data_IF_434523015247
#
_entry.id   IF_434523015247
#
_cell.length_a   1.000
_cell.length_b   1.000
_cell.length_c   1.000
_cell.angle_alpha   90.00
_cell.angle_beta   90.00
_cell.angle_gamma   90.00
#
_symmetry.space_group_name_H-M   'P 1'
#
loop_
_entity.id
_entity.type
_entity.pdbx_description
1 polymer ?
#
# COMPACT_ATOMS: atom_id res chain seq x y z
N UNK A 1 10.61 24.89 -2.99
CA UNK A 1 9.28 24.28 -3.03
C UNK A 1 9.47 23.01 -2.25
N UNK A 2 8.83 22.70 -1.45
CA UNK A 2 8.37 21.36 -0.49
C UNK A 2 7.18 20.68 -1.31
N UNK A 3 7.52 19.93 -2.23
CA UNK A 3 6.73 19.04 -3.34
C UNK A 3 5.66 18.37 -1.71
N UNK A 4 4.60 18.69 -1.95
CA UNK A 4 3.87 17.65 -1.22
C UNK A 4 3.20 16.44 -1.77
N UNK A 5 4.14 15.17 -1.61
CA UNK A 5 3.91 13.63 -1.78
C UNK A 5 2.40 13.43 -1.91
N UNK A 6 1.75 13.97 -1.31
CA UNK A 6 0.68 13.72 -1.51
C UNK A 6 -0.54 14.47 -2.53
N UNK A 7 0.73 14.74 -3.68
CA UNK A 7 -0.33 15.71 -4.50
C UNK A 7 -1.30 15.22 -4.87
N UNK A 8 -2.85 16.04 -4.41
CA UNK A 8 -4.33 15.38 -5.21
C UNK A 8 -4.68 15.85 -6.40
N UNK A 9 -4.39 15.03 -7.43
CA UNK A 9 -5.04 15.55 -9.00
C UNK A 9 -6.17 14.63 -8.89
N UNK A 10 -7.33 15.15 -8.05
CA UNK A 10 -8.16 14.47 -8.90
C UNK A 10 -9.23 14.21 -6.78
N UNK A 11 -10.07 14.80 -7.24
CA UNK A 11 -11.00 14.76 -6.09
C UNK A 11 -12.50 14.10 -6.72
N UNK A 12 -12.45 12.40 -6.73
CA UNK A 12 -13.62 12.11 -7.44
C UNK A 12 -14.73 12.33 -6.42
N UNK A 13 -15.14 12.99 -6.93
CA UNK A 13 -16.33 13.11 -6.32
C UNK A 13 -17.98 12.19 -6.36
N UNK A 14 -18.00 11.68 -4.93
CA UNK A 14 -19.11 10.61 -4.46
C UNK A 14 -20.09 10.49 -5.85
N UNK A 15 -20.73 12.15 -5.82
CA UNK A 15 -21.86 11.59 -6.47
C UNK A 15 -21.67 10.64 -8.04
N UNK A 16 -20.39 10.42 -8.52
CA UNK A 16 -20.30 9.56 -9.77
C UNK A 16 -19.93 8.25 -9.74
N UNK A 17 -19.99 8.32 -8.79
CA UNK A 17 -19.92 6.47 -8.52
C UNK A 17 -20.82 5.00 -9.23
N UNK A 18 -21.93 5.52 -9.80
CA UNK A 18 -22.28 4.87 -11.07
C UNK A 18 -22.36 4.51 -12.02
N UNK A 19 -21.30 5.35 -12.26
CA UNK A 19 -20.19 5.24 -13.90
C UNK A 19 -18.71 5.19 -13.57
N UNK A 20 -18.37 3.38 -13.28
CA UNK A 20 -17.19 2.86 -13.24
C UNK A 20 -16.12 2.95 -13.85
N UNK A 21 -16.56 2.96 -14.54
CA UNK A 21 -15.71 3.21 -16.43
C UNK A 21 -14.65 4.41 -16.70
N UNK A 22 -15.69 5.77 -16.30
CA UNK A 22 -15.43 6.99 -16.37
C UNK A 22 -14.50 7.06 -15.06
N UNK A 23 -15.00 6.56 -13.82
CA UNK A 23 -14.06 6.76 -12.81
C UNK A 23 -12.48 6.10 -12.83
N UNK A 24 -12.66 4.67 -13.31
CA UNK A 24 -11.33 4.13 -13.40
C UNK A 24 -10.53 4.43 -14.55
N UNK A 25 -11.02 5.25 -15.74
CA UNK A 25 -10.21 5.59 -16.57
C UNK A 25 -9.43 6.87 -16.17
N UNK A 26 -10.08 7.65 -15.23
CA UNK A 26 -9.06 8.44 -14.49
C UNK A 26 -8.36 8.72 -13.56
N UNK A 27 -8.94 7.35 -12.90
CA UNK A 27 -8.01 6.90 -12.10
C UNK A 27 -6.23 6.29 -12.27
N UNK A 28 -6.96 5.55 -13.59
CA UNK A 28 -5.80 4.87 -14.51
C UNK A 28 -4.46 6.19 -14.59
N UNK A 29 -5.55 6.76 -15.53
CA UNK A 29 -4.30 8.15 -15.90
C UNK A 29 -3.85 8.72 -15.09
N UNK A 30 -4.35 9.07 -14.28
CA UNK A 30 -3.54 10.11 -13.13
C UNK A 30 -2.16 8.92 -12.29
N UNK A 31 -2.61 7.97 -12.03
CA UNK A 31 -1.35 6.45 -11.66
C UNK A 31 -0.37 6.36 -13.03
N UNK A 32 -0.86 6.43 -14.38
CA UNK A 32 0.00 6.97 -15.37
C UNK A 32 1.28 7.40 -15.64
N UNK A 33 0.66 8.71 -15.39
CA UNK A 33 0.82 10.03 -14.84
C UNK A 33 2.21 10.10 -13.73
N UNK A 34 2.36 9.56 -13.01
CA UNK A 34 3.34 8.88 -11.58
C UNK A 34 2.37 9.90 -10.53
N UNK A 35 1.48 10.17 -10.40
CA UNK A 35 0.18 10.89 -9.14
C UNK A 35 -0.05 9.84 -8.37
N UNK A 36 0.48 9.99 -7.01
CA UNK A 36 -0.80 9.83 -5.94
C UNK A 36 -1.89 10.31 -5.92
N UNK A 37 -2.43 9.32 -5.85
CA UNK A 37 -4.36 9.38 -5.29
C UNK A 37 -4.90 9.64 -3.82
N UNK A 38 -5.79 10.57 -3.74
CA UNK A 38 -6.77 10.64 -2.64
C UNK A 38 -7.90 9.95 -2.75
N UNK A 39 -8.53 9.06 -2.50
CA UNK A 39 -10.25 8.70 -2.69
C UNK A 39 -10.89 8.89 -0.77
N UNK A 40 -11.48 9.83 -1.05
CA UNK A 40 -12.73 10.10 -0.06
C UNK A 40 -14.08 9.75 -0.41
N UNK A 41 -14.51 8.84 0.42
CA UNK A 41 -15.93 8.79 0.34
C UNK A 41 -16.33 8.03 1.20
N UNK A 42 -18.08 8.59 1.75
CA UNK A 42 -18.30 7.20 2.87
C UNK A 42 -18.20 6.15 2.92
N UNK A 43 -18.43 5.42 3.78
CA UNK A 43 -18.18 3.64 3.77
C UNK A 43 -19.38 3.43 3.12
N UNK A 44 -19.29 2.02 2.48
CA UNK A 44 -20.01 1.22 1.63
C UNK A 44 -20.29 2.10 0.18
N UNK A 45 -19.46 2.74 0.05
CA UNK A 45 -20.09 3.70 -1.28
C UNK A 45 -19.31 3.51 -2.75
N UNK A 46 -18.63 2.12 -2.49
CA UNK A 46 -17.73 1.46 -3.65
C UNK A 46 -16.10 1.73 -3.46
N UNK A 47 -15.69 2.64 -2.78
CA UNK A 47 -14.36 2.90 -3.36
C UNK A 47 -13.23 1.62 -3.42
N UNK A 48 -13.44 0.60 -2.56
CA UNK A 48 -12.67 -0.54 -2.78
C UNK A 48 -13.10 -1.49 -4.08
N UNK A 49 -14.50 -1.18 -4.51
CA UNK A 49 -14.76 -1.71 -5.41
C UNK A 49 -14.23 -1.30 -6.57
N UNK A 50 -14.13 -0.09 -6.86
CA UNK A 50 -13.30 0.97 -7.78
C UNK A 50 -12.04 0.13 -8.06
N UNK A 51 -11.15 0.27 -7.02
CA UNK A 51 -9.79 -0.14 -6.82
C UNK A 51 -9.61 -1.77 -7.55
N UNK A 52 -10.34 -2.18 -6.77
CA UNK A 52 -10.54 -3.89 -7.46
C UNK A 52 -10.66 -4.21 -9.05
N UNK A 53 -11.61 -2.86 -8.89
CA UNK A 53 -12.10 -3.38 -10.57
C UNK A 53 -10.77 -2.80 -11.62
N UNK A 54 -10.20 -1.70 -11.11
CA UNK A 54 -8.87 -1.25 -11.83
C UNK A 54 -8.14 -2.31 -11.64
N UNK A 55 -7.95 -2.65 -10.53
CA UNK A 55 -6.90 -3.73 -10.58
C UNK A 55 -7.03 -5.02 -11.28
N UNK A 56 -8.14 -5.72 -11.58
CA UNK A 56 -8.32 -6.91 -12.68
C UNK A 56 -8.45 -6.58 -14.38
N UNK A 57 -8.18 -5.17 -14.47
CA UNK A 57 -7.68 -5.13 -15.73
C UNK A 57 -6.81 -5.48 -16.33
N UNK A 58 -6.49 -6.70 -17.51
CA UNK A 58 -5.77 -7.04 -17.97
C UNK A 58 -4.00 -6.21 -18.25
N UNK A 59 -4.24 -5.39 -18.44
CA UNK A 59 -3.56 -3.71 -19.03
C UNK A 59 -2.35 -3.84 -17.58
N UNK A 60 -3.37 -3.91 -16.25
CA UNK A 60 -2.66 -3.92 -15.09
C UNK A 60 -2.18 -4.45 -14.51
N UNK A 61 -2.28 -6.17 -14.26
CA UNK A 61 -2.11 -6.95 -14.53
C UNK A 61 -0.70 -7.48 -15.20
N UNK A 62 -0.64 -6.70 -15.82
CA UNK A 62 0.53 -7.17 -16.72
C UNK A 62 1.88 -5.97 -16.32
N UNK A 63 1.25 -4.75 -16.04
CA UNK A 63 2.30 -3.80 -16.05
C UNK A 63 2.41 -3.85 -14.71
N UNK A 64 2.02 -3.69 -13.83
CA UNK A 64 1.77 -3.46 -12.20
C UNK A 64 2.24 -4.73 -11.60
N UNK A 65 2.94 -4.22 -10.21
CA UNK A 65 2.29 -5.63 -8.84
C UNK A 65 1.26 -4.35 -8.08
N UNK A 66 0.18 -5.07 -7.94
CA UNK A 66 -0.81 -4.38 -7.51
C UNK A 66 -1.14 -4.91 -5.52
N UNK A 67 -1.10 -3.87 -5.09
CA UNK A 67 -1.37 -4.22 -3.78
C UNK A 67 -2.48 -3.37 -3.02
N UNK A 68 -3.28 -3.86 -1.90
CA UNK A 68 -4.69 -3.62 -1.37
C UNK A 68 -4.37 -4.00 0.18
N UNK A 69 -4.29 -2.95 1.15
CA UNK A 69 -4.16 -2.81 2.55
C UNK A 69 -5.35 -2.46 2.92
N UNK A 70 -6.13 -2.99 3.57
CA UNK A 70 -6.62 -2.59 4.59
C UNK A 70 -6.08 -2.10 6.31
N UNK A 71 -6.39 -1.09 6.89
CA UNK A 71 -5.54 -0.78 7.98
C UNK A 71 -6.66 -0.51 8.39
N UNK A 72 -8.31 -0.62 8.92
CA UNK A 72 -9.00 -0.33 9.96
C UNK A 72 -8.63 -0.65 11.12
N UNK A 73 -8.02 -2.15 11.51
CA UNK A 73 -8.18 -2.58 12.58
C UNK A 73 -6.28 -2.60 13.19
N UNK A 74 -5.92 -1.96 12.52
CA UNK A 74 -4.72 -1.37 12.94
C UNK A 74 -4.55 -0.49 13.95
N UNK A 75 -3.71 0.19 15.38
CA UNK A 75 -3.61 1.08 15.92
C UNK A 75 -1.99 0.91 16.43
N UNK A 76 -0.82 0.77 15.63
CA UNK A 76 0.21 1.16 15.92
C UNK A 76 0.91 0.94 14.74
N UNK A 77 2.01 1.88 14.38
CA UNK A 77 2.92 1.67 13.92
C UNK A 77 3.35 0.14 12.88
N UNK A 78 3.57 -0.81 14.48
CA UNK A 78 3.83 -2.06 14.61
C UNK A 78 3.16 -2.87 13.94
N UNK A 79 1.71 -2.55 13.52
CA UNK A 79 0.43 -3.20 12.98
C UNK A 79 0.64 -3.09 11.98
N UNK A 80 0.68 -1.55 11.22
CA UNK A 80 0.53 -1.39 10.24
C UNK A 80 1.75 -1.83 9.43
N UNK A 81 2.87 -2.02 10.25
CA UNK A 81 4.38 -2.50 9.25
C UNK A 81 3.92 -3.75 9.07
N UNK A 82 3.45 -4.43 9.93
CA UNK A 82 3.11 -6.03 9.68
C UNK A 82 2.31 -6.26 8.60
N UNK A 83 0.74 -5.63 8.98
CA UNK A 83 -0.01 -5.80 7.69
C UNK A 83 0.65 -5.50 6.27
N UNK A 84 1.28 -4.11 5.99
CA UNK A 84 1.58 -4.02 4.81
C UNK A 84 2.40 -4.98 4.21
N UNK A 85 3.62 -5.73 4.99
CA UNK A 85 4.41 -6.82 5.10
C UNK A 85 3.86 -7.65 4.66
N UNK A 86 2.76 -8.44 5.26
CA UNK A 86 2.12 -9.80 5.35
C UNK A 86 0.92 -9.37 3.96
N UNK A 87 1.16 -8.58 3.61
CA UNK A 87 -0.11 -7.72 2.14
C UNK A 87 0.69 -8.20 0.99
N UNK A 88 1.56 -7.76 1.33
CA UNK A 88 2.96 -8.11 -0.43
C UNK A 88 3.28 -9.08 -0.56
N UNK A 89 3.90 -9.66 0.84
CA UNK A 89 4.07 -10.87 0.66
C UNK A 89 3.28 -11.78 0.14
N UNK A 90 2.12 -12.62 0.60
CA UNK A 90 1.18 -13.32 0.25
C UNK A 90 0.15 -12.51 -1.02
N UNK A 91 0.85 -11.01 -1.53
CA UNK A 91 0.07 -11.15 -3.06
C UNK A 91 1.34 -11.53 -4.09
N UNK A 92 2.85 -11.36 -3.78
CA UNK A 92 3.48 -11.83 -4.63
C UNK A 92 3.77 -13.19 -4.31
N UNK A 93 3.73 -14.19 -3.45
CA UNK A 93 4.30 -15.57 -3.50
C UNK A 93 3.67 -16.64 -4.67
N UNK A 94 2.46 -16.26 -5.36
CA UNK A 94 1.57 -17.11 -6.56
C UNK A 94 2.51 -16.37 -7.42
N UNK A 95 3.19 -15.19 -7.68
CA UNK A 95 3.18 -14.53 -8.88
C UNK A 95 4.22 -14.53 -9.18
N UNK A 96 5.38 -13.99 -8.39
CA UNK A 96 6.91 -13.81 -8.54
C UNK A 96 7.97 -14.47 -7.54
N UNK A 97 8.37 -15.60 -7.99
CA UNK A 97 9.50 -16.21 -6.79
C UNK A 97 10.62 -15.22 -6.99
N UNK A 98 10.96 -14.75 -7.51
CA UNK A 98 12.18 -13.73 -7.59
C UNK A 98 11.85 -12.80 -6.38
N UNK A 99 10.41 -12.09 -6.82
CA UNK A 99 10.02 -11.01 -6.01
C UNK A 99 10.06 -11.95 -4.37
N UNK A 100 9.19 -12.90 -4.03
CA UNK A 100 9.54 -13.54 -2.86
C UNK A 100 10.89 -13.74 -2.53
N UNK A 101 11.99 -13.81 -3.14
CA UNK A 101 12.95 -14.52 -2.63
C UNK A 101 13.78 -12.72 -2.27
N UNK A 102 13.56 -12.23 -2.78
CA UNK A 102 13.89 -10.92 -2.85
C UNK A 102 13.77 -9.85 -1.59
N UNK A 103 12.28 -10.52 -1.14
CA UNK A 103 11.27 -10.44 0.27
C UNK A 103 12.16 -10.98 1.04
N UNK A 104 12.55 -11.59 1.17
CA UNK A 104 13.17 -12.63 2.08
C UNK A 104 14.97 -12.04 2.55
N UNK A 105 15.33 -11.93 1.39
CA UNK A 105 17.07 -11.35 1.16
C UNK A 105 16.69 -9.87 2.08
N UNK A 106 15.90 -8.88 1.48
CA UNK A 106 15.69 -7.48 1.96
C UNK A 106 15.54 -7.17 3.37
N UNK A 107 14.44 -8.33 3.60
CA UNK A 107 13.63 -7.76 5.22
C UNK A 107 14.51 -8.49 6.32
N UNK A 108 15.81 -8.19 6.44
CA UNK A 108 16.69 -8.94 7.68
C UNK A 108 16.26 -8.39 9.09
N UNK A 109 15.54 -8.07 9.18
CA UNK A 109 14.94 -7.80 10.48
C UNK A 109 14.13 -8.46 11.05
N UNK A 110 13.34 -9.52 9.73
CA UNK A 110 12.21 -10.52 10.33
C UNK A 110 13.02 -11.77 9.58
N UNK A 111 13.94 -11.89 8.99
CA UNK A 111 14.70 -13.16 7.91
C UNK A 111 14.41 -14.48 8.91
N UNK A 112 14.62 -14.23 10.23
CA UNK A 112 14.21 -15.68 10.69
C UNK A 112 13.34 -16.22 11.03
N UNK A 113 12.03 -15.59 10.32
CA UNK A 113 10.80 -15.81 10.46
C UNK A 113 9.97 -16.68 9.34
N UNK A 114 11.10 -16.60 8.52
CA UNK A 114 10.80 -17.71 6.77
C UNK A 114 11.17 -18.93 7.11
N UNK A 115 9.93 -19.71 7.08
CA UNK A 115 10.35 -21.49 7.18
C UNK A 115 9.98 -21.91 5.62
N UNK A 116 10.06 -22.93 5.34
CA UNK A 116 9.83 -23.63 3.98
C UNK A 116 8.66 -24.69 4.47
N UNK A 117 7.65 -24.75 3.84
CA UNK A 117 6.60 -25.94 3.88
C UNK A 117 7.46 -27.18 3.30
N UNK A 118 7.48 -28.25 4.24
CA UNK A 118 8.93 -29.64 4.03
C UNK A 118 7.93 -30.50 2.79
N UNK A 119 6.32 -30.29 1.91
CA UNK A 119 5.97 -30.97 1.01
C UNK A 119 5.92 -30.23 -0.11
N UNK A 120 5.76 -28.70 0.02
CA UNK A 120 5.89 -27.92 -1.53
C UNK A 120 7.07 -27.94 -1.68
N UNK A 121 7.95 -27.30 -0.62
CA UNK A 121 9.34 -26.77 -0.79
C UNK A 121 9.11 -25.27 -1.11
N UNK A 122 7.82 -24.51 -0.59
CA UNK A 122 7.42 -23.26 -0.94
C UNK A 122 7.97 -22.41 0.61
N UNK A 123 8.31 -21.47 0.41
CA UNK A 123 8.42 -20.26 1.46
C UNK A 123 7.22 -20.40 2.37
N UNK A 124 7.32 -20.24 3.30
CA UNK A 124 6.27 -20.21 4.60
C UNK A 124 6.63 -18.98 5.06
N UNK A 125 5.90 -18.07 5.61
CA UNK A 125 6.01 -16.96 6.22
C UNK A 125 5.28 -16.59 7.53
N UNK A 126 5.79 -17.09 8.72
CA UNK A 126 5.30 -17.17 10.32
C UNK A 126 5.73 -16.25 10.75
N UNK A 127 5.46 -15.15 10.34
CA UNK A 127 5.63 -13.50 10.82
C UNK A 127 4.26 -13.59 12.09
N UNK A 128 4.85 -13.47 13.07
CA UNK A 128 3.57 -12.74 14.10
C UNK A 128 3.77 -11.53 14.58
N UNK A 129 3.27 -10.68 14.83
CA UNK A 129 3.08 -9.24 15.26
C UNK A 129 4.21 -8.64 16.20
N UNK A 130 4.29 -9.67 17.33
CA UNK A 130 5.29 -9.58 17.98
C UNK A 130 6.98 -9.59 17.74
N UNK A 131 7.38 -10.41 16.59
CA UNK A 131 8.35 -10.55 15.86
C UNK A 131 9.08 -9.12 15.10
N UNK A 132 8.11 -7.87 15.02
CA UNK A 132 8.62 -6.98 14.67
C UNK A 132 9.20 -5.97 15.62
N UNK A 133 10.16 -6.14 16.19
CA UNK A 133 10.78 -5.49 17.27
C UNK A 133 10.69 -3.74 17.13
N UNK A 134 11.13 -3.57 15.63
CA UNK A 134 11.90 -2.32 15.58
C UNK A 134 10.74 -1.85 14.36
N UNK A 135 9.59 -1.37 14.02
CA UNK A 135 9.02 -1.39 13.09
C UNK A 135 9.63 -0.33 12.01
N UNK A 136 9.45 0.87 12.53
CA UNK A 136 10.37 1.94 11.28
C UNK A 136 11.58 1.38 10.40
N UNK A 137 12.46 0.74 11.28
CA UNK A 137 13.41 -0.08 10.36
C UNK A 137 12.67 -0.61 9.78
N UNK A 138 12.05 -1.73 10.10
CA UNK A 138 11.29 -3.04 9.20
C UNK A 138 10.31 -2.25 7.79
N UNK A 139 9.86 -1.13 8.46
CA UNK A 139 9.46 -0.47 7.14
C UNK A 139 10.17 0.00 6.21
N UNK A 140 11.12 0.52 6.45
CA UNK A 140 12.25 1.01 6.02
C UNK A 140 12.56 0.23 4.89
N UNK A 141 12.78 -1.08 4.89
CA UNK A 141 13.40 -2.59 4.47
C UNK A 141 12.09 -2.58 3.50
N UNK A 142 10.53 -2.58 4.15
CA UNK A 142 10.02 -2.95 3.11
C UNK A 142 9.68 -1.89 1.90
N UNK A 143 9.93 -0.43 1.90
CA UNK A 143 10.72 0.76 1.24
C UNK A 143 11.79 0.30 0.12
N UNK A 144 12.65 -0.12 0.27
CA UNK A 144 14.09 -0.91 -0.03
C UNK A 144 13.32 -2.02 -0.75
N UNK A 145 12.91 -2.69 -0.88
CA UNK A 145 12.40 -4.01 -0.88
C UNK A 145 11.64 -3.03 -2.25
N UNK A 146 10.83 -2.50 -2.04
CA UNK A 146 9.65 -2.34 -3.16
C UNK A 146 10.59 -1.58 -4.61
N UNK A 147 11.50 -0.56 -4.11
CA UNK A 147 12.35 -0.01 -4.80
C UNK A 147 13.09 -0.57 -5.65
N UNK A 148 13.50 -2.20 -5.13
CA UNK A 148 13.91 -3.42 -6.20
C UNK A 148 12.93 -4.17 -6.98
N UNK A 149 11.81 -3.68 -6.93
CA UNK A 149 10.61 -4.24 -7.92
C UNK A 149 11.10 -4.07 -8.87
N UNK A 150 10.56 -5.16 -10.15
CA UNK A 150 11.44 -5.54 -11.63
C UNK A 150 9.81 -5.01 -12.20
N UNK A 151 8.68 -4.59 -11.84
CA UNK A 151 7.60 -3.89 -12.14
C UNK A 151 7.61 -2.56 -11.19
N UNK A 152 6.86 -1.86 -11.35
CA UNK A 152 6.73 -0.65 -11.26
C UNK A 152 5.26 -1.02 -9.94
N UNK A 153 4.82 -0.39 -8.94
CA UNK A 153 3.86 -1.11 -8.24
C UNK A 153 2.56 0.20 -7.51
N UNK A 154 1.96 -0.35 -7.68
CA UNK A 154 0.21 0.48 -7.10
C UNK A 154 0.03 -0.29 -5.63
N UNK A 155 -0.05 0.53 -4.77
CA UNK A 155 -0.14 0.66 -3.23
C UNK A 155 -1.57 0.87 -2.62
N UNK A 156 -2.35 0.54 -2.87
CA UNK A 156 -3.57 1.45 -2.53
C UNK A 156 -3.79 0.70 -0.45
N UNK A 157 -4.17 2.15 -0.34
CA UNK A 157 -4.13 1.85 1.91
C UNK A 157 -5.38 2.28 2.04
N UNK A 158 -6.21 1.39 2.53
CA UNK A 158 -7.88 1.72 2.84
C UNK A 158 -7.74 1.79 4.09
N UNK A 159 -8.53 2.89 4.58
CA UNK A 159 -9.12 3.40 6.10
C UNK A 159 -7.77 3.84 6.33
N UNK A 160 -7.09 5.03 5.36
CA UNK A 160 -5.68 5.40 5.46
C UNK A 160 -6.04 6.73 6.62
N UNK A 161 -7.15 6.72 7.20
CA UNK A 161 -6.96 7.89 8.44
C UNK A 161 -6.68 7.51 9.69
N UNK A 162 -7.06 6.18 9.86
CA UNK A 162 -6.68 5.46 10.90
C UNK A 162 -5.35 5.65 11.58
N UNK A 163 -4.28 5.73 10.75
CA UNK A 163 -2.99 6.42 11.27
C UNK A 163 -2.67 7.30 11.99
N UNK A 164 -3.40 8.07 12.05
CA UNK A 164 -3.76 9.33 12.81
C UNK A 164 -4.28 9.30 14.94
N UNK A 165 -4.80 7.93 14.70
CA UNK A 165 -5.09 7.12 15.95
C UNK A 165 -4.13 6.65 16.73
N UNK A 166 -2.83 6.24 15.71
CA UNK A 166 -1.65 5.54 16.65
C UNK A 166 -1.04 6.37 17.77
N UNK A 167 -0.33 5.90 18.63
CA UNK A 167 0.22 6.32 19.71
C UNK A 167 1.91 6.91 19.47
N UNK A 168 2.08 6.33 17.79
CA UNK A 168 3.24 7.23 17.33
C UNK A 168 3.48 8.34 17.20
N UNK A 169 4.29 9.69 17.49
CA UNK A 169 4.19 10.66 16.69
C UNK A 169 4.70 10.56 15.67
N UNK A 170 4.49 11.32 14.38
CA UNK A 170 4.87 11.88 13.01
C UNK A 170 4.80 10.76 11.94
N UNK A 171 4.03 9.76 12.31
CA UNK A 171 3.80 8.62 11.16
C UNK A 171 3.83 9.40 9.82
N UNK A 172 2.79 10.34 9.58
CA UNK A 172 2.19 10.83 8.29
C UNK A 172 4.00 11.21 7.89
N UNK A 173 4.34 12.03 8.55
CA UNK A 173 6.08 12.49 7.74
C UNK A 173 6.94 11.33 7.69
N UNK A 174 6.99 10.44 8.61
CA UNK A 174 8.00 9.21 8.12
C UNK A 174 6.81 8.43 6.70
N UNK A 175 6.02 8.27 6.91
CA UNK A 175 5.35 7.57 5.64
C UNK A 175 5.50 8.57 4.65
N UNK A 176 5.45 10.05 4.34
CA UNK A 176 5.71 11.13 3.40
C UNK A 176 7.31 10.50 2.68
N UNK A 177 8.40 10.75 3.95
CA UNK A 177 10.01 10.80 3.73
C UNK A 177 10.22 9.30 2.84
N UNK A 178 9.22 8.69 3.01
CA UNK A 178 9.56 6.96 2.39
C UNK A 178 8.89 7.52 0.72
N UNK A 179 7.50 7.98 0.82
CA UNK A 179 7.14 7.89 -0.22
C UNK A 179 7.77 9.25 -1.31
N UNK A 180 8.15 9.86 -0.58
CA UNK A 180 9.35 11.00 -1.73
C UNK A 180 9.83 10.65 -2.62
N UNK A 181 10.97 9.45 -1.94
CA UNK A 181 12.09 9.07 -2.34
C UNK A 181 12.10 7.90 -3.20
N UNK A 182 10.94 7.28 -3.25
CA UNK A 182 10.24 6.12 -4.42
C UNK A 182 9.84 6.65 -5.38
N UNK A 183 10.26 5.79 -6.55
CA UNK A 183 9.78 6.54 -8.24
C UNK A 183 9.17 5.16 -8.27
N UNK A 184 9.44 4.15 -8.46
CA UNK A 184 8.59 3.13 -8.88
C UNK A 184 7.36 2.38 -8.23
N UNK A 185 6.86 3.47 -7.37
CA UNK A 185 5.73 3.08 -6.28
C UNK A 185 4.54 3.85 -6.52
N UNK A 186 3.76 4.11 -7.03
CA UNK A 186 2.41 4.58 -6.67
C UNK A 186 1.32 4.34 -5.47
N UNK A 187 1.01 5.17 -5.01
CA UNK A 187 -0.11 4.94 -3.77
C UNK A 187 -1.43 5.75 -4.26
N UNK A 188 -2.22 4.56 -3.75
CA UNK A 188 -3.80 4.75 -3.72
C UNK A 188 -3.93 5.13 -2.64
N UNK A 189 -4.32 6.53 -1.47
CA UNK A 189 -4.80 6.73 -0.30
C UNK A 189 -6.27 6.91 -0.30
N UNK A 190 -7.13 5.91 0.25
CA UNK A 190 -8.73 5.50 0.52
C UNK A 190 -9.03 5.83 1.85
N UNK A 191 -9.90 6.70 2.04
CA UNK A 191 -10.37 6.72 3.56
C UNK A 191 -11.95 6.91 3.27
N UNK A 192 -12.89 6.85 4.26
CA UNK A 192 -14.11 7.06 4.56
C UNK A 192 -14.54 8.61 5.65
N UNK A 193 -13.65 8.78 6.82
CA UNK A 193 -13.71 10.03 7.23
C UNK A 193 -12.68 10.95 6.87
N UNK A 194 -14.05 12.25 6.09
CA UNK A 194 -13.76 13.14 5.41
C UNK A 194 -12.95 14.17 6.27
N UNK A 195 -13.21 14.59 7.13
CA UNK A 195 -12.32 15.64 8.03
C UNK A 195 -11.16 14.73 8.31
N UNK A 196 -10.84 13.98 8.56
CA UNK A 196 -8.90 13.42 9.00
C UNK A 196 -8.49 13.62 7.65
N UNK A 197 -9.18 13.12 6.72
CA UNK A 197 -8.28 12.46 5.64
C UNK A 197 -8.21 14.14 4.86
N UNK A 198 -9.06 14.90 4.84
CA UNK A 198 -8.74 16.60 4.45
C UNK A 198 -7.47 16.91 5.41
N UNK A 199 -7.64 17.11 6.99
CA UNK A 199 -6.25 17.67 7.42
C UNK A 199 -5.00 17.00 7.09
N UNK A 200 -4.98 15.39 6.74
CA UNK A 200 -3.84 15.12 6.35
C UNK A 200 -2.95 15.17 4.67
N UNK A 201 -4.00 15.79 4.02
CA UNK A 201 -3.48 15.57 2.87
C UNK A 201 -3.71 17.29 2.08
N UNK A 202 -4.29 18.26 2.80
CA UNK A 202 -4.73 19.90 2.76
C UNK A 202 -3.37 20.38 3.61
#
# INVERSE_FOLDING_TARGET
KIVNPFIVTGKIDPAYFCDREEESVRLIRSLDNGNNLVIISPRRMGKTGLIQFCYEKPEWKKTYYTFFIDILHTSSLREFTYTLGKEIYETLLPRSKRMTQLFMQTLKSISGKFGFDPLSNTPTFSLELGDIDRPEYTLDEIFVYLAKADKPCIIAIDEFQQIAKYPEKNIEALLRTHIQKINNCHFIFAGSERHMMQNMFV
#
